data_IF_788818015125
#
_entry.id   IF_788818015125
#
_cell.length_a   1.000
_cell.length_b   1.000
_cell.length_c   1.000
_cell.angle_alpha   90.00
_cell.angle_beta   90.00
_cell.angle_gamma   90.00
#
_symmetry.space_group_name_H-M   'P 1'
#
loop_
_entity.id
_entity.type
_entity.pdbx_description
1 polymer ?
#
# COMPACT_ATOMS: atom_id res chain seq x y z
N UNK A 1 6.62 8.78 6.79
CA UNK A 1 5.30 9.56 7.42
C UNK A 1 4.77 7.70 8.50
N UNK A 2 4.62 7.82 9.33
CA UNK A 2 4.03 6.92 10.06
C UNK A 2 2.85 6.44 9.55
N UNK A 3 2.29 5.18 9.04
CA UNK A 3 0.89 4.54 8.85
C UNK A 3 0.63 3.28 9.55
N UNK A 4 -0.15 2.49 9.13
CA UNK A 4 -0.24 1.20 9.97
C UNK A 4 -1.48 0.90 8.57
N UNK A 5 -0.92 -0.74 8.53
CA UNK A 5 -1.88 -1.18 7.75
C UNK A 5 -2.95 -2.14 8.48
N UNK A 6 -4.05 -2.16 8.42
CA UNK A 6 -5.13 -2.47 9.00
C UNK A 6 -6.04 -3.81 8.50
N UNK A 7 -5.92 -5.22 8.90
CA UNK A 7 -6.69 -6.15 8.16
C UNK A 7 -8.00 -6.04 9.76
N UNK A 8 -8.87 -5.58 9.03
CA UNK A 8 -10.11 -5.02 9.48
C UNK A 8 -11.51 -6.60 9.60
N UNK A 9 -11.87 -7.45 10.09
CA UNK A 9 -13.43 -8.10 9.78
C UNK A 9 -13.39 -8.65 10.49
N UNK A 10 -15.14 -9.11 10.72
CA UNK A 10 -15.58 -10.19 11.53
C UNK A 10 -14.88 -11.00 12.69
N UNK A 11 -14.00 -11.65 11.62
CA UNK A 11 -12.85 -12.82 12.23
C UNK A 11 -11.97 -12.91 12.30
N UNK A 12 -11.49 -12.03 12.11
CA UNK A 12 -9.78 -11.38 11.55
C UNK A 12 -9.47 -9.94 11.87
N UNK A 13 -8.87 -9.58 13.38
CA UNK A 13 -8.63 -8.34 13.44
C UNK A 13 -6.76 -8.27 13.40
N UNK A 14 -5.84 -7.23 12.33
CA UNK A 14 -4.75 -7.33 12.40
C UNK A 14 -4.20 -5.63 12.17
N UNK A 15 -2.96 -5.26 12.55
CA UNK A 15 -2.46 -4.39 11.99
C UNK A 15 -1.30 -4.24 12.70
N UNK A 16 -0.45 -3.54 11.15
CA UNK A 16 1.37 -3.52 11.78
C UNK A 16 1.80 -2.08 10.95
N UNK A 17 2.26 -1.58 11.78
CA UNK A 17 3.22 -0.07 11.09
C UNK A 17 4.34 -0.24 10.19
N UNK A 18 4.30 0.77 9.05
CA UNK A 18 4.70 0.79 8.23
C UNK A 18 5.30 2.02 7.62
N UNK A 19 6.20 2.33 7.23
CA UNK A 19 6.56 3.75 7.45
C UNK A 19 6.64 4.26 5.15
N UNK A 20 5.74 5.21 5.37
CA UNK A 20 5.65 5.68 3.94
C UNK A 20 6.38 6.96 3.38
N UNK A 21 7.22 6.74 2.13
CA UNK A 21 7.78 7.45 1.74
C UNK A 21 6.78 7.67 0.36
N UNK A 22 6.99 9.54 -0.29
CA UNK A 22 6.12 9.55 -1.03
C UNK A 22 6.49 8.79 -2.57
N UNK A 23 7.43 8.42 -2.81
CA UNK A 23 7.49 7.35 -3.89
C UNK A 23 6.88 6.09 -3.22
N UNK A 24 6.42 5.28 -1.99
CA UNK A 24 5.32 4.46 -1.72
C UNK A 24 3.88 5.04 -2.10
N UNK A 25 3.56 6.35 -2.02
CA UNK A 25 1.97 6.76 -2.75
C UNK A 25 2.21 6.65 -4.16
N UNK A 26 3.59 6.80 -4.96
CA UNK A 26 3.50 7.06 -6.48
C UNK A 26 3.33 5.41 -6.70
N UNK A 27 4.08 4.36 -5.89
CA UNK A 27 3.41 2.95 -6.08
C UNK A 27 2.59 2.81 -6.29
N UNK A 28 1.97 3.25 -5.35
CA UNK A 28 0.20 2.88 -4.85
C UNK A 28 -0.54 3.38 -6.16
N UNK A 29 -0.39 4.81 -6.59
CA UNK A 29 -0.61 5.12 -8.33
C UNK A 29 -0.61 4.41 -8.85
N UNK A 30 0.44 3.81 -9.26
CA UNK A 30 0.82 2.76 -10.43
C UNK A 30 -0.02 1.33 -10.08
N UNK A 31 -0.12 1.00 -8.66
CA UNK A 31 -0.87 0.07 -8.18
C UNK A 31 -2.30 -0.15 -8.72
N UNK A 32 -2.83 1.22 -8.89
CA UNK A 32 -4.57 1.50 -8.94
C UNK A 32 -4.81 1.30 -9.97
N UNK A 33 -3.85 2.14 -11.26
CA UNK A 33 -3.63 1.98 -12.74
C UNK A 33 -3.45 0.61 -13.36
N UNK A 34 -2.76 -0.21 -12.53
CA UNK A 34 -2.74 -2.11 -12.95
C UNK A 34 -4.26 -2.31 -12.78
N UNK A 35 -4.56 -2.26 -11.67
CA UNK A 35 -6.01 -2.87 -10.97
C UNK A 35 -6.82 -2.13 -12.06
N UNK A 36 -7.50 -0.93 -12.58
CA UNK A 36 -7.95 -0.49 -13.35
C UNK A 36 -7.83 -0.46 -14.93
N UNK A 37 -6.50 -1.53 -15.45
CA UNK A 37 -6.69 -1.96 -16.47
C UNK A 37 -7.12 -3.56 -16.18
N UNK A 38 -7.62 -3.82 -15.50
CA UNK A 38 -7.71 -5.82 -14.87
C UNK A 38 -6.44 -6.61 -14.86
N UNK A 39 -5.46 -5.44 -13.99
CA UNK A 39 -3.78 -6.67 -13.88
C UNK A 39 -4.10 -6.78 -12.27
N UNK A 40 -3.86 -7.32 -12.03
CA UNK A 40 -2.82 -7.72 -10.20
C UNK A 40 -2.12 -6.75 -10.26
N UNK A 41 -2.00 -6.09 -8.84
CA UNK A 41 -1.01 -5.00 -8.25
C UNK A 41 -0.23 -5.59 -6.85
N UNK A 42 1.01 -5.06 -6.95
CA UNK A 42 1.91 -4.96 -6.04
C UNK A 42 2.22 -4.00 -5.21
N UNK A 43 2.10 -4.29 -4.08
CA UNK A 43 2.25 -2.71 -3.47
C UNK A 43 3.18 -2.58 -2.07
N UNK A 44 4.22 -2.08 -1.75
CA UNK A 44 5.19 -1.83 -0.86
C UNK A 44 5.88 -3.22 -0.51
N UNK A 45 6.38 -3.99 -2.11
CA UNK A 45 7.26 -4.86 -2.03
C UNK A 45 8.74 -4.08 -2.15
N UNK A 46 9.61 -3.76 -1.34
CA UNK A 46 10.43 -3.46 -1.55
C UNK A 46 11.82 -4.48 -1.36
N UNK A 47 11.42 -5.94 -1.06
CA UNK A 47 11.88 -7.16 -1.41
C UNK A 47 12.68 -7.22 0.33
N UNK A 48 12.05 -6.89 1.40
CA UNK A 48 12.69 -7.12 2.78
C UNK A 48 11.30 -6.64 3.92
N UNK A 49 10.59 -6.14 3.29
CA UNK A 49 9.52 -5.51 4.28
C UNK A 49 7.72 -6.58 4.62
N UNK A 50 7.23 -5.50 4.23
CA UNK A 50 5.58 -6.07 4.24
C UNK A 50 5.32 -5.42 2.91
N UNK A 51 4.25 -6.81 2.59
CA UNK A 51 3.51 -6.51 1.12
C UNK A 51 2.07 -6.55 0.80
N UNK A 52 1.35 -5.54 -0.32
CA UNK A 52 0.14 -5.79 -0.58
C UNK A 52 -0.03 -6.59 -1.53
N UNK A 53 -0.14 -7.24 -2.09
CA UNK A 53 -0.87 -7.64 -3.83
C UNK A 53 -2.44 -8.12 -3.38
N UNK A 54 -2.94 -7.76 -4.55
CA UNK A 54 -4.21 -7.69 -4.59
C UNK A 54 -4.27 -8.27 -6.18
N UNK A 55 -5.22 -9.07 -6.54
CA UNK A 55 -5.55 -10.21 -7.38
C UNK A 55 -6.98 -9.47 -7.68
N UNK A 56 -6.75 -9.30 -9.66
CA UNK A 56 -8.39 -8.83 -9.96
C UNK A 56 -8.99 -10.06 -9.94
N UNK A 57 -10.42 -10.16 -9.59
CA UNK A 57 -11.70 -10.82 -9.81
C UNK A 57 -10.95 -11.64 -11.59
N UNK A 58 -11.66 -12.92 -11.37
CA UNK A 58 -11.66 -13.36 -12.47
C UNK A 58 -13.14 -13.19 -13.64
N UNK A 59 -13.92 -12.69 -12.95
CA UNK A 59 -15.31 -12.55 -13.46
C UNK A 59 -15.95 -11.70 -12.55
N UNK A 60 -17.35 -10.51 -12.81
CA UNK A 60 -17.82 -9.65 -12.55
C UNK A 60 -18.16 -9.93 -10.80
N UNK A 61 -18.45 -11.47 -10.74
CA UNK A 61 -19.28 -11.44 -9.44
C UNK A 61 -18.12 -12.26 -8.20
N UNK A 62 -16.93 -11.79 -8.46
CA UNK A 62 -15.79 -12.81 -7.97
C UNK A 62 -15.61 -11.13 -6.91
N UNK A 63 -15.43 -11.83 -5.62
CA UNK A 63 -14.38 -10.83 -4.59
C UNK A 63 -13.13 -10.76 -5.41
N UNK A 64 -12.39 -9.28 -4.67
CA UNK A 64 -11.58 -8.83 -5.26
C UNK A 64 -10.16 -9.82 -3.85
N UNK A 65 -9.21 -10.72 -4.25
CA UNK A 65 -8.54 -10.91 -3.22
C UNK A 65 -7.11 -10.26 -3.00
N UNK A 66 -7.38 -10.05 -1.59
CA UNK A 66 -6.29 -9.01 -0.96
C UNK A 66 -5.37 -10.18 0.08
N UNK A 67 -3.85 -10.16 -0.58
CA UNK A 67 -3.19 -10.49 0.47
C UNK A 67 -2.03 -9.80 1.11
N UNK A 68 -2.02 -9.67 2.43
CA UNK A 68 -1.20 -8.86 2.91
C UNK A 68 -0.23 -9.67 3.78
N UNK A 69 0.38 -9.55 3.67
CA UNK A 69 2.45 -9.80 4.14
C UNK A 69 3.10 -9.08 4.91
N UNK A 70 3.15 -9.32 6.15
CA UNK A 70 3.89 -9.07 7.25
C UNK A 70 5.40 -9.86 7.10
N UNK A 71 6.35 -9.86 6.75
CA UNK A 71 7.29 -10.59 6.38
C UNK A 71 8.17 -10.42 7.01
N UNK A 72 8.32 -8.81 7.50
CA UNK A 72 10.08 -8.52 8.99
C UNK A 72 9.39 -8.35 10.14
N UNK A 73 7.93 -8.67 10.86
CA UNK A 73 7.56 -7.94 11.77
C UNK A 73 7.27 -9.47 12.32
N UNK A 74 5.71 -9.87 11.69
CA UNK A 74 5.50 -10.65 12.47
C UNK A 74 5.48 -12.62 11.92
N UNK A 75 5.74 -12.26 10.48
CA UNK A 75 5.92 -13.52 9.45
C UNK A 75 4.54 -13.93 9.56
N UNK A 76 3.82 -13.32 9.26
CA UNK A 76 1.83 -13.36 9.07
C UNK A 76 2.03 -13.16 8.04
N UNK A 77 0.69 -14.10 6.93
CA UNK A 77 0.44 -13.78 5.62
C UNK A 77 -1.30 -13.92 5.84
N UNK A 78 -1.56 -13.09 5.31
CA UNK A 78 -3.40 -12.89 5.64
C UNK A 78 -3.72 -12.55 4.14
N UNK A 79 -5.25 -13.68 3.69
CA UNK A 79 -5.49 -13.62 2.65
C UNK A 79 -7.40 -13.08 2.65
N UNK A 80 -7.41 -12.27 2.31
CA UNK A 80 -8.94 -12.00 2.55
C UNK A 80 -9.55 -11.70 1.21
N UNK A 81 -10.68 -12.50 0.72
CA UNK A 81 -11.71 -11.81 -0.02
C UNK A 81 -12.10 -10.48 -0.06
N UNK A 82 -12.54 -9.58 -0.79
CA UNK A 82 -13.32 -7.83 -0.16
C UNK A 82 -14.07 -8.01 -1.81
N UNK A 83 -15.16 -7.88 -0.81
CA UNK A 83 -16.92 -7.39 -1.75
C UNK A 83 -16.21 -5.94 -2.14
N UNK A 84 -15.81 -5.59 -2.87
CA UNK A 84 -15.71 -3.77 -3.21
C UNK A 84 -16.79 -3.02 -4.10
N UNK A 85 -17.16 -2.26 -3.62
CA UNK A 85 -17.89 -1.23 -4.46
C UNK A 85 -17.64 -1.07 -5.89
N UNK A 86 -18.27 -0.90 -6.89
CA UNK A 86 -18.21 -0.54 -8.12
C UNK A 86 -17.35 0.99 -8.44
N UNK A 87 -16.79 1.72 -7.81
CA UNK A 87 -16.34 2.95 -8.10
C UNK A 87 -14.85 2.93 -6.82
N UNK A 88 -14.64 1.41 -6.15
CA UNK A 88 -13.87 1.28 -5.01
C UNK A 88 -12.44 2.14 -5.99
N UNK A 89 -12.23 2.02 -6.92
CA UNK A 89 -10.87 2.23 -7.31
C UNK A 89 -10.42 4.06 -7.24
N UNK A 90 -11.96 4.79 -7.76
CA UNK A 90 -11.87 6.04 -8.03
C UNK A 90 -11.83 6.68 -6.53
N UNK A 91 -12.26 5.89 -5.66
CA UNK A 91 -12.45 6.30 -4.07
C UNK A 91 -11.45 6.30 -3.30
N UNK A 92 -10.15 5.25 -3.73
CA UNK A 92 -8.68 5.24 -3.76
C UNK A 92 -7.88 6.23 -3.96
N UNK A 93 -8.44 6.65 -5.78
CA UNK A 93 -7.22 7.59 -6.03
C UNK A 93 -8.00 9.05 -5.12
N UNK A 94 -8.87 9.43 -5.24
CA UNK A 94 -9.36 10.71 -4.40
C UNK A 94 -8.66 10.52 -3.33
N UNK A 95 -8.72 9.46 -1.87
CA UNK A 95 -7.78 9.60 -1.06
C UNK A 95 -6.38 9.69 -1.27
N UNK A 96 -5.98 8.98 -2.50
CA UNK A 96 -4.46 9.15 -2.71
C UNK A 96 -4.24 10.68 -3.06
N UNK A 97 -5.50 11.50 -4.04
CA UNK A 97 -5.23 12.82 -4.38
C UNK A 97 -4.72 13.58 -2.61
N UNK A 98 -5.60 13.57 -1.68
CA UNK A 98 -6.32 14.25 -0.47
C UNK A 98 -4.49 14.21 0.09
N UNK A 99 -4.20 12.38 0.12
CA UNK A 99 -2.73 11.90 1.16
C UNK A 99 -1.67 13.03 0.53
N UNK A 100 -1.78 13.07 -1.08
CA UNK A 100 -0.58 13.85 -1.46
C UNK A 100 -0.48 15.45 -1.37
N UNK A 101 -1.94 16.08 -1.37
CA UNK A 101 -2.43 17.23 -0.31
C UNK A 101 -1.63 17.66 0.88
N UNK A 102 -1.56 16.69 1.39
CA UNK A 102 -1.41 17.23 3.00
C UNK A 102 -0.26 16.39 3.19
N UNK A 103 0.53 15.75 2.10
CA UNK A 103 1.94 15.13 2.43
C UNK A 103 2.94 16.52 2.85
N UNK A 104 3.86 16.22 3.65
CA UNK A 104 4.77 17.06 3.95
C UNK A 104 5.58 17.54 3.30
N UNK A 105 5.62 18.95 2.70
CA UNK A 105 6.54 19.62 1.62
C UNK A 105 7.90 19.25 1.86
N UNK A 106 8.48 19.53 3.20
CA UNK A 106 9.21 19.27 3.61
C UNK A 106 10.43 18.48 3.84
N UNK A 107 10.06 17.22 3.41
CA UNK A 107 11.09 16.05 2.82
C UNK A 107 11.02 16.09 1.45
N UNK A 108 11.59 17.14 0.35
CA UNK A 108 12.45 16.71 -0.46
C UNK A 108 13.78 16.15 0.13
N UNK A 109 13.88 14.87 0.45
CA UNK A 109 15.44 14.69 -0.14
C UNK A 109 16.49 15.09 0.44
N UNK A 110 16.61 15.13 2.07
CA UNK A 110 17.92 15.45 2.65
C UNK A 110 18.32 14.40 1.78
N UNK A 111 19.28 14.94 1.24
CA UNK A 111 20.27 13.95 0.45
C UNK A 111 20.97 12.83 0.61
N UNK A 112 20.91 11.87 0.16
CA UNK A 112 22.11 10.65 0.37
C UNK A 112 22.95 11.37 0.32
N UNK A 113 24.24 11.35 1.81
CA UNK A 113 25.43 11.01 1.81
C UNK A 113 26.54 12.28 1.95
N UNK A 114 25.58 13.46 3.14
CA UNK A 114 26.57 14.36 3.39
C UNK A 114 27.24 13.73 5.13
N UNK A 115 28.40 13.10 5.11
CA UNK A 115 28.54 12.89 5.91
C UNK A 115 30.08 14.17 5.89
N UNK A 116 30.11 15.42 6.89
CA UNK A 116 31.04 15.91 7.46
C UNK A 116 31.87 15.48 8.13
N UNK A 117 33.23 15.38 7.93
CA UNK A 117 34.44 14.43 8.97
C UNK A 117 35.16 15.80 9.36
N UNK A 118 35.02 16.13 10.81
CA UNK A 118 35.78 17.55 11.78
C UNK A 118 37.12 16.87 11.50
N UNK A 119 37.78 18.15 11.12
CA UNK A 119 39.42 18.11 11.15
C UNK A 119 40.16 18.48 12.57
#
# INVERSE_FOLDING_TARGET
>A
MDAYIVVDSDFIKGQFRVHFFLSSLDLWAAALKSLEGGRAAEWLDMGNGSAIRIECPKSENDDLVVCVEDASSSGATVIVPIAVERNWLQDHRDRLGAALEAWPAEVIENSPGSYEWKR
#
